data_IF_860949682650
#
_entry.id   IF_860949682650
#
_cell.length_a   1.000
_cell.length_b   1.000
_cell.length_c   1.000
_cell.angle_alpha   90.00
_cell.angle_beta   90.00
_cell.angle_gamma   90.00
#
_symmetry.space_group_name_H-M   'P 1'
#
loop_
_entity.id
_entity.type
_entity.pdbx_description
1 polymer ?
#
# COMPACT_ATOMS: atom_id res chain seq x y z
N UNK A 1 8.23 -26.00 3.43
CA UNK A 1 7.71 -25.00 4.34
C UNK A 1 7.61 -23.86 4.21
N UNK A 2 8.65 -23.11 3.92
CA UNK A 2 8.74 -21.63 4.18
C UNK A 2 8.03 -21.02 2.66
N UNK A 3 6.95 -21.89 1.91
CA UNK A 3 6.33 -20.97 0.71
C UNK A 3 4.88 -20.61 1.55
N UNK A 4 4.53 -21.50 2.58
CA UNK A 4 3.34 -21.11 2.64
C UNK A 4 2.92 -20.22 3.79
N UNK A 5 4.18 -19.99 4.29
CA UNK A 5 3.98 -18.62 5.40
C UNK A 5 3.17 -17.26 4.63
N UNK A 6 4.10 -16.84 4.03
CA UNK A 6 3.96 -15.72 3.10
C UNK A 6 2.26 -15.32 2.60
N UNK A 7 1.41 -16.12 2.72
CA UNK A 7 -0.25 -16.02 2.70
C UNK A 7 -1.06 -15.91 3.84
N UNK A 8 -0.48 -15.16 4.96
CA UNK A 8 -1.18 -14.99 5.96
C UNK A 8 -0.25 -14.02 6.90
N UNK A 9 0.28 -13.25 6.31
CA UNK A 9 1.09 -12.17 6.79
C UNK A 9 0.23 -10.66 6.77
N UNK A 10 -0.60 -10.48 6.87
CA UNK A 10 -1.67 -9.08 6.65
C UNK A 10 -0.51 -7.62 6.30
N UNK A 11 0.38 -8.07 7.29
CA UNK A 11 1.30 -6.47 7.53
C UNK A 11 2.09 -6.48 7.32
N UNK A 12 2.61 -6.82 6.21
CA UNK A 12 4.78 -6.77 5.48
C UNK A 12 4.86 -5.15 5.95
N UNK A 13 5.77 -4.94 7.31
CA UNK A 13 6.23 -4.06 7.32
C UNK A 13 7.48 -3.55 6.37
N UNK A 14 7.38 -2.00 5.85
CA UNK A 14 8.24 -1.77 4.54
C UNK A 14 9.03 -1.00 5.10
N UNK A 15 10.20 -0.78 4.61
CA UNK A 15 10.56 1.00 4.62
C UNK A 15 10.19 1.94 3.75
N UNK A 16 9.02 1.75 3.41
CA UNK A 16 7.96 3.00 2.58
C UNK A 16 8.29 4.06 3.58
N UNK A 17 8.52 5.23 2.99
CA UNK A 17 8.18 6.67 3.59
C UNK A 17 7.40 7.38 3.28
N UNK A 18 6.07 6.94 1.87
CA UNK A 18 4.99 7.42 1.36
C UNK A 18 4.64 5.88 1.18
N UNK A 19 2.74 6.24 1.39
CA UNK A 19 2.13 4.82 0.83
C UNK A 19 0.69 5.54 0.18
N UNK A 20 1.23 5.14 -1.50
CA UNK A 20 0.36 5.83 -2.45
C UNK A 20 -0.92 4.55 -2.04
N UNK A 21 -1.62 4.73 -1.82
CA UNK A 21 -3.07 4.21 -1.79
C UNK A 21 -4.90 4.22 -2.56
N UNK A 22 -5.08 3.16 -3.30
CA UNK A 22 -6.21 3.46 -4.13
C UNK A 22 -7.64 2.58 -3.79
N UNK A 23 -8.44 3.31 -4.77
CA UNK A 23 -9.98 2.24 -4.15
C UNK A 23 -9.83 1.19 -4.73
N UNK A 24 -9.44 1.16 -5.97
CA UNK A 24 -9.27 0.20 -7.31
C UNK A 24 -8.20 0.35 -7.43
N UNK A 25 -7.93 -1.17 -8.85
CA UNK A 25 -6.83 -0.91 -9.27
C UNK A 25 -6.78 -0.50 -10.88
N UNK A 26 -8.04 0.06 -11.19
CA UNK A 26 -8.89 0.75 -12.35
C UNK A 26 -7.81 2.45 -12.02
N UNK A 27 -7.64 2.94 -10.54
CA UNK A 27 -7.57 4.01 -10.54
C UNK A 27 -5.45 4.51 -10.71
N UNK A 28 -4.99 3.16 -10.89
CA UNK A 28 -3.78 3.15 -11.17
C UNK A 28 -3.04 4.14 -12.16
N UNK A 29 -3.95 4.53 -13.17
CA UNK A 29 -3.63 4.90 -14.20
C UNK A 29 -3.69 6.63 -14.37
N UNK A 30 -4.57 7.00 -13.12
CA UNK A 30 -4.62 8.58 -12.36
C UNK A 30 -3.61 8.77 -11.76
N UNK A 31 -3.12 8.13 -10.60
CA UNK A 31 -1.85 7.37 -10.08
C UNK A 31 -0.65 7.66 -10.40
N UNK A 32 -0.71 6.86 -11.35
CA UNK A 32 1.02 6.81 -11.76
C UNK A 32 1.81 8.16 -11.75
N UNK A 33 1.28 9.27 -12.16
CA UNK A 33 2.15 10.48 -12.23
C UNK A 33 2.85 10.75 -11.07
N UNK A 34 2.05 10.65 -9.73
CA UNK A 34 2.73 10.65 -8.63
C UNK A 34 3.20 9.74 -7.83
N UNK A 35 3.04 8.39 -8.23
CA UNK A 35 4.29 7.27 -7.84
C UNK A 35 5.73 7.30 -8.68
N UNK A 36 5.25 8.00 -10.72
CA UNK A 36 6.91 8.24 -10.99
C UNK A 36 7.43 9.56 -10.75
N UNK A 37 6.67 10.39 -10.13
CA UNK A 37 7.61 11.75 -8.92
C UNK A 37 8.29 11.45 -8.15
N UNK A 38 7.48 10.65 -6.79
CA UNK A 38 7.99 9.67 -5.54
C UNK A 38 9.77 8.97 -6.42
N UNK A 39 8.96 7.86 -6.95
CA UNK A 39 10.61 7.01 -8.10
C UNK A 39 11.68 8.08 -8.54
N UNK A 40 11.16 9.06 -8.96
CA UNK A 40 12.05 10.39 -9.31
C UNK A 40 13.20 10.67 -8.56
N UNK A 41 12.47 11.07 -7.43
CA UNK A 41 13.14 11.53 -5.95
C UNK A 41 13.67 9.96 -5.17
N UNK A 42 13.55 9.18 -5.70
CA UNK A 42 14.18 7.72 -4.95
C UNK A 42 13.37 7.97 -3.58
N UNK A 43 12.28 8.29 -3.21
CA UNK A 43 11.62 8.14 -2.20
C UNK A 43 11.19 6.74 -1.83
N UNK A 44 11.23 5.29 -0.91
CA UNK A 44 10.96 4.50 -0.72
C UNK A 44 9.55 4.52 -0.67
N UNK A 45 8.41 4.52 -1.75
CA UNK A 45 6.98 4.26 -2.00
C UNK A 45 6.87 2.63 -1.68
N UNK A 46 4.89 2.47 -0.59
CA UNK A 46 4.38 1.33 -1.59
C UNK A 46 3.09 1.84 -2.00
N UNK A 47 2.69 0.60 -3.09
CA UNK A 47 1.58 1.18 -3.66
C UNK A 47 0.30 -0.22 -3.36
N UNK A 48 -0.50 0.58 -2.85
CA UNK A 48 -1.80 -0.89 -2.34
C UNK A 48 -3.11 -0.44 -2.67
N UNK A 49 -4.37 -1.62 -2.66
CA UNK A 49 -5.54 -1.47 -3.57
C UNK A 49 -5.70 -1.31 -1.76
N UNK A 50 -6.70 -0.29 -1.29
CA UNK A 50 -7.12 0.14 -0.09
C UNK A 50 -8.51 0.38 -0.18
N UNK A 51 -9.60 -0.13 -0.35
CA UNK A 51 -10.46 0.33 -0.48
C UNK A 51 -11.41 0.88 0.59
N UNK A 52 -11.79 1.97 0.69
CA UNK A 52 -12.80 2.34 1.80
C UNK A 52 -14.46 1.85 1.95
N UNK A 53 -14.84 1.45 0.36
CA UNK A 53 -16.10 0.52 0.79
C UNK A 53 -16.60 -0.61 0.57
N UNK A 54 -15.38 -1.61 -0.24
CA UNK A 54 -15.09 -2.94 -0.45
C UNK A 54 -14.42 -3.60 0.88
N UNK A 55 -13.70 -2.98 1.46
CA UNK A 55 -13.08 -3.16 2.47
C UNK A 55 -12.75 -2.46 3.96
N UNK A 56 -13.49 -1.59 4.50
CA UNK A 56 -13.20 -0.60 5.36
C UNK A 56 -12.66 -0.83 6.54
N UNK A 57 -13.25 -2.51 7.15
CA UNK A 57 -12.31 -2.75 8.19
C UNK A 57 -10.72 -3.04 7.86
N UNK A 58 -10.13 -3.16 7.01
CA UNK A 58 -8.76 -2.89 5.98
C UNK A 58 -8.00 -1.71 6.27
N UNK A 59 -9.33 -1.09 5.71
CA UNK A 59 -8.80 0.72 5.15
C UNK A 59 -8.41 1.36 6.80
N UNK A 60 -9.25 0.62 7.36
CA UNK A 60 -9.26 1.50 8.82
C UNK A 60 -7.77 0.65 10.07
N UNK A 61 -7.42 -0.63 9.40
CA UNK A 61 -5.97 -1.09 9.91
C UNK A 61 -4.82 -0.69 9.53
N UNK A 62 -5.17 -0.58 8.18
CA UNK A 62 -3.78 -0.19 7.17
C UNK A 62 -3.71 1.18 7.45
N UNK A 63 -4.69 2.39 7.78
CA UNK A 63 -4.15 3.67 8.23
C UNK A 63 -3.68 3.34 9.97
N UNK A 64 -4.42 3.01 10.69
CA UNK A 64 -3.62 2.68 11.92
C UNK A 64 -2.28 2.16 12.21
N UNK A 65 -2.19 1.41 11.76
CA UNK A 65 -0.49 0.99 11.67
C UNK A 65 0.46 2.03 10.47
N UNK A 66 0.03 3.20 9.69
CA UNK A 66 0.55 3.25 8.93
C UNK A 66 2.29 4.32 9.51
N UNK A 67 2.05 4.50 10.76
CA UNK A 67 3.28 4.95 11.29
C UNK A 67 4.14 3.95 11.52
N UNK A 68 4.00 2.44 11.73
CA UNK A 68 4.87 1.36 12.20
C UNK A 68 5.33 0.87 10.99
N UNK A 69 4.60 1.22 9.93
CA UNK A 69 4.77 0.37 8.57
C UNK A 69 6.45 1.35 7.69
#
# INVERSE_FOLDING_TARGET
MEKILLALNPLKKTKAKVAVIMGSSSDLTTLQPAIDILKKFKVPTEVEVVSAHRSPEFMQDYAKKAEDR
#
